data_IF_426711279431
#
_entry.id   IF_426711279431
#
_cell.length_a   1.000
_cell.length_b   1.000
_cell.length_c   1.000
_cell.angle_alpha   90.00
_cell.angle_beta   90.00
_cell.angle_gamma   90.00
#
_symmetry.space_group_name_H-M   'P 1'
#
loop_
_entity.id
_entity.type
_entity.pdbx_description
1 polymer ?
#
# COMPACT_ATOMS: atom_id res chain seq x y z
N UNK A 1 14.22 -16.43 19.14
CA UNK A 1 12.84 -16.31 18.53
C UNK A 1 13.06 -15.11 17.72
N UNK A 2 12.78 -15.67 16.37
CA UNK A 2 13.20 -14.87 15.03
C UNK A 2 11.40 -14.31 14.54
N UNK A 3 11.10 -13.50 15.15
CA UNK A 3 9.71 -12.73 15.14
C UNK A 3 9.69 -12.46 13.52
N UNK A 4 9.74 -13.05 12.26
CA UNK A 4 9.38 -12.40 11.15
C UNK A 4 7.84 -11.84 10.79
N UNK A 5 7.49 -11.55 11.93
CA UNK A 5 6.55 -10.72 11.77
C UNK A 5 6.21 -9.48 11.39
N UNK A 6 5.87 -8.57 10.19
CA UNK A 6 6.02 -7.57 10.07
C UNK A 6 5.14 -6.65 11.28
N UNK A 7 5.66 -5.55 11.40
CA UNK A 7 4.42 -4.51 12.32
C UNK A 7 4.33 -3.05 11.64
N UNK A 8 2.67 -3.25 11.27
CA UNK A 8 2.68 -1.58 10.96
C UNK A 8 2.98 -0.43 11.57
N UNK A 9 4.07 0.09 10.75
CA UNK A 9 4.30 1.51 11.32
C UNK A 9 3.44 2.66 10.92
N UNK A 10 2.96 2.71 9.92
CA UNK A 10 2.09 3.63 8.94
C UNK A 10 0.62 3.60 9.05
N UNK A 11 -0.66 3.26 10.22
CA UNK A 11 -1.90 3.09 9.94
C UNK A 11 -2.42 4.13 9.65
N UNK A 12 -3.33 4.33 8.44
CA UNK A 12 -4.22 5.55 8.38
C UNK A 12 -5.05 5.83 9.43
N UNK A 13 -5.33 7.09 9.88
CA UNK A 13 -6.09 7.55 10.92
C UNK A 13 -7.62 7.10 10.30
N UNK A 14 -8.30 6.14 11.57
CA UNK A 14 -9.91 5.46 11.33
C UNK A 14 -10.67 6.47 10.23
N UNK A 15 -10.52 8.09 10.62
CA UNK A 15 -11.70 9.08 10.02
C UNK A 15 -10.95 9.31 8.90
N UNK A 16 -9.78 9.52 8.27
CA UNK A 16 -9.43 10.08 7.28
C UNK A 16 -10.30 9.00 5.55
N UNK A 17 -10.88 7.99 5.93
CA UNK A 17 -11.23 7.52 4.94
C UNK A 17 -12.90 7.30 4.65
N UNK A 18 -13.47 7.64 3.63
CA UNK A 18 -15.20 7.26 3.52
C UNK A 18 -15.80 5.78 4.02
N UNK A 19 -16.88 6.24 4.99
CA UNK A 19 -17.18 5.00 5.91
C UNK A 19 -17.50 3.67 4.74
N UNK A 20 -17.39 2.72 6.08
CA UNK A 20 -17.57 1.28 4.84
C UNK A 20 -19.43 1.26 4.54
N UNK A 21 -19.98 1.88 4.57
CA UNK A 21 -21.35 2.13 3.31
C UNK A 21 -20.58 2.19 2.00
N UNK A 22 -19.45 2.81 1.54
CA UNK A 22 -18.77 2.98 0.18
C UNK A 22 -18.51 1.69 0.03
N UNK A 23 -17.64 0.96 0.84
CA UNK A 23 -17.09 -0.18 1.04
C UNK A 23 -18.11 -1.26 0.26
N UNK A 24 -18.78 -1.13 0.79
CA UNK A 24 -20.31 -2.33 0.42
C UNK A 24 -20.17 -2.47 -1.52
N UNK A 25 -19.52 -1.15 -2.13
CA UNK A 25 -20.04 -1.02 -3.07
C UNK A 25 -18.99 -1.76 -4.18
N UNK A 26 -17.92 -1.90 -3.80
CA UNK A 26 -16.62 -2.80 -4.64
C UNK A 26 -16.71 -4.00 -4.78
N UNK A 27 -17.89 -4.79 -5.04
CA UNK A 27 -18.18 -6.29 -5.36
C UNK A 27 -18.83 -5.72 -6.52
N UNK A 28 -19.53 -4.63 -6.81
CA UNK A 28 -20.47 -3.62 -7.96
C UNK A 28 -19.74 -3.77 -9.33
N UNK A 29 -18.53 -3.19 -9.00
CA UNK A 29 -17.59 -3.14 -10.15
C UNK A 29 -16.70 -4.50 -10.77
N UNK A 30 -16.66 -5.25 -9.69
CA UNK A 30 -16.23 -6.78 -10.19
C UNK A 30 -17.16 -7.67 -11.05
N UNK A 31 -18.44 -7.40 -10.73
CA UNK A 31 -19.83 -8.35 -11.13
C UNK A 31 -20.20 -7.39 -12.76
N UNK A 32 -20.09 -6.46 -12.63
CA UNK A 32 -20.06 -5.77 -13.88
C UNK A 32 -18.80 -6.25 -14.48
N UNK A 33 -17.77 -7.07 -14.45
CA UNK A 33 -16.54 -7.00 -15.26
C UNK A 33 -16.55 -8.34 -15.68
N UNK A 34 -17.10 -8.98 -14.77
CA UNK A 34 -17.71 -10.85 -15.02
C UNK A 34 -18.15 -10.56 -16.15
N UNK A 35 -20.02 -9.62 -15.79
CA UNK A 35 -21.43 -10.30 -16.66
C UNK A 35 -20.62 -9.53 -18.16
N UNK A 36 -19.57 -8.26 -18.17
CA UNK A 36 -19.24 -8.15 -19.48
C UNK A 36 -18.60 -9.37 -20.19
N UNK A 37 -17.59 -9.20 -19.12
CA UNK A 37 -17.02 -10.67 -19.84
C UNK A 37 -17.31 -12.14 -20.52
N UNK A 38 -18.52 -12.44 -19.54
CA UNK A 38 -19.17 -13.36 -20.19
C UNK A 38 -20.23 -12.89 -21.13
N UNK A 39 -20.84 -12.09 -21.43
CA UNK A 39 -21.57 -11.13 -22.27
C UNK A 39 -20.35 -11.55 -23.84
N UNK A 40 -19.29 -10.68 -23.94
CA UNK A 40 -18.54 -10.80 -24.79
C UNK A 40 -17.86 -12.27 -25.60
N UNK A 41 -17.73 -12.91 -24.65
CA UNK A 41 -17.21 -14.43 -24.76
C UNK A 41 -18.57 -15.37 -25.46
N UNK A 42 -19.74 -14.95 -24.87
CA UNK A 42 -21.27 -15.37 -25.86
C UNK A 42 -21.03 -14.96 -27.16
N UNK A 43 -21.28 -13.76 -27.71
CA UNK A 43 -21.43 -12.80 -28.68
C UNK A 43 -20.17 -13.10 -29.38
N UNK A 44 -19.19 -13.13 -29.34
CA UNK A 44 -18.08 -13.23 -30.29
C UNK A 44 -17.61 -14.60 -30.46
N UNK A 45 -17.48 -14.66 -31.79
CA UNK A 45 -17.09 -15.92 -32.46
C UNK A 45 -15.55 -15.95 -32.60
N UNK A 46 -14.60 -17.45 -32.82
CA UNK A 46 -13.26 -17.41 -33.05
C UNK A 46 -12.58 -17.20 -31.87
N UNK A 47 -11.28 -17.53 -31.95
CA UNK A 47 -9.97 -17.58 -30.81
C UNK A 47 -9.79 -16.04 -30.29
N UNK A 48 -10.54 -15.20 -30.97
CA UNK A 48 -10.77 -14.11 -30.18
C UNK A 48 -10.91 -13.41 -28.87
N UNK A 49 -12.41 -13.84 -28.52
CA UNK A 49 -12.95 -14.42 -27.86
C UNK A 49 -12.53 -14.56 -27.02
N UNK A 50 -11.96 -15.75 -26.95
CA UNK A 50 -10.69 -15.68 -25.29
C UNK A 50 -9.64 -14.75 -25.07
N UNK A 51 -8.96 -14.44 -25.96
CA UNK A 51 -8.24 -13.10 -25.73
C UNK A 51 -8.65 -11.32 -24.98
N UNK A 52 -10.35 -11.46 -25.40
CA UNK A 52 -10.69 -9.87 -25.11
C UNK A 52 -11.36 -10.07 -23.53
N UNK A 53 -12.02 -11.84 -23.44
CA UNK A 53 -12.35 -12.30 -22.31
C UNK A 53 -11.58 -12.04 -20.98
N UNK A 54 -10.48 -12.85 -21.47
CA UNK A 54 -9.01 -12.57 -20.38
C UNK A 54 -8.38 -11.58 -19.92
N UNK A 55 -8.52 -10.41 -20.90
CA UNK A 55 -8.40 -8.82 -20.65
C UNK A 55 -9.04 -8.78 -19.94
N UNK A 56 -10.10 -8.41 -19.79
CA UNK A 56 -11.95 -7.93 -19.15
C UNK A 56 -11.72 -8.79 -17.63
N UNK A 57 -11.24 -9.73 -17.11
CA UNK A 57 -11.21 -10.79 -16.54
C UNK A 57 -9.48 -10.37 -15.68
N UNK A 58 -8.65 -10.16 -16.29
CA UNK A 58 -7.61 -9.13 -15.64
C UNK A 58 -8.14 -8.07 -15.04
N UNK A 59 -8.51 -7.07 -15.87
CA UNK A 59 -9.12 -5.98 -15.26
C UNK A 59 -10.13 -5.91 -14.47
N UNK A 60 -11.06 -6.60 -14.41
CA UNK A 60 -11.68 -7.19 -13.00
C UNK A 60 -11.00 -7.57 -11.89
N UNK A 61 -9.64 -8.16 -11.99
CA UNK A 61 -8.55 -8.60 -10.69
C UNK A 61 -8.09 -7.64 -10.41
N UNK A 62 -7.14 -6.87 -11.11
CA UNK A 62 -6.81 -5.60 -10.80
C UNK A 62 -7.96 -4.55 -10.35
N UNK A 63 -8.88 -4.36 -10.45
CA UNK A 63 -10.34 -3.64 -10.02
C UNK A 63 -10.52 -4.15 -8.44
N UNK A 64 -10.55 -5.19 -8.16
CA UNK A 64 -10.85 -6.08 -6.78
C UNK A 64 -9.67 -6.07 -5.97
N UNK A 65 -8.39 -6.26 -6.50
CA UNK A 65 -7.63 -6.01 -5.82
C UNK A 65 -7.10 -4.26 -5.15
N UNK A 66 -7.45 -3.56 -5.83
CA UNK A 66 -7.53 -1.91 -5.81
C UNK A 66 -8.45 -1.82 -4.89
N UNK A 67 -10.07 -2.00 -5.01
CA UNK A 67 -10.97 -1.85 -3.60
C UNK A 67 -10.77 -2.77 -2.56
N UNK A 68 -10.12 -3.80 -2.90
CA UNK A 68 -9.87 -4.43 -1.09
C UNK A 68 -9.00 -4.26 -0.41
N UNK A 69 -7.45 -3.88 -1.40
CA UNK A 69 -6.25 -2.85 -0.41
C UNK A 69 -6.92 -1.58 0.43
N UNK A 70 -7.56 -0.65 -0.64
CA UNK A 70 -7.77 0.68 0.13
C UNK A 70 -9.19 0.42 0.87
N UNK A 71 -10.08 -0.66 1.05
CA UNK A 71 -10.66 -0.82 2.05
C UNK A 71 -10.17 -1.19 3.69
N UNK A 72 -9.27 -2.02 3.36
CA UNK A 72 -8.26 -2.59 4.28
C UNK A 72 -7.34 -1.65 5.14
N UNK A 73 -6.86 -0.68 3.91
CA UNK A 73 -6.60 0.50 4.39
C UNK A 73 -7.21 1.69 5.30
N UNK A 74 -8.22 1.52 4.83
CA UNK A 74 -9.45 2.38 5.41
C UNK A 74 -10.05 2.22 6.73
N UNK A 75 -10.06 0.67 6.88
CA UNK A 75 -10.43 -0.03 8.15
C UNK A 75 -9.45 0.15 9.06
N UNK A 76 -7.72 0.55 8.23
CA UNK A 76 -6.63 0.37 9.69
C UNK A 76 -6.38 -1.04 9.50
N UNK A 77 -6.42 -2.07 9.20
CA UNK A 77 -5.82 -3.50 9.34
C UNK A 77 -5.00 -3.51 8.42
N UNK A 78 -4.17 -2.83 7.40
CA UNK A 78 -3.12 -2.92 6.73
C UNK A 78 -2.87 -1.25 6.57
N UNK A 79 -1.43 -1.65 6.96
CA UNK A 79 -0.36 -0.47 6.89
C UNK A 79 -0.03 0.09 5.50
N UNK A 80 0.17 1.23 5.31
CA UNK A 80 1.23 2.05 4.60
C UNK A 80 2.28 1.49 4.64
N UNK A 81 3.37 1.20 5.36
CA UNK A 81 4.45 0.59 5.71
C UNK A 81 4.67 0.21 7.01
N UNK A 82 5.21 -1.05 6.37
CA UNK A 82 5.33 -2.17 7.36
C UNK A 82 7.07 -1.99 7.96
N UNK A 83 7.03 -3.02 9.01
CA UNK A 83 8.49 -2.71 9.30
C UNK A 83 8.85 -4.32 9.51
N UNK A 84 9.68 -5.05 9.87
CA UNK A 84 9.96 -5.81 9.89
C UNK A 84 11.77 -6.26 10.52
N UNK A 85 11.75 -7.08 11.32
CA UNK A 85 13.43 -7.96 11.93
C UNK A 85 13.63 -8.81 11.14
N UNK A 86 14.50 -9.07 10.24
CA UNK A 86 15.39 -10.13 9.23
C UNK A 86 16.69 -10.11 9.30
N UNK A 87 17.04 -11.31 10.20
CA UNK A 87 18.69 -11.75 10.30
C UNK A 87 19.28 -10.58 11.33
N UNK A 88 18.80 -9.97 11.85
CA UNK A 88 19.62 -8.58 12.66
C UNK A 88 19.22 -6.97 12.10
N UNK A 89 18.56 -7.37 11.31
CA UNK A 89 18.62 -6.36 10.25
C UNK A 89 17.24 -5.69 9.76
N UNK A 90 16.90 -4.14 10.30
CA UNK A 90 15.58 -3.91 10.15
C UNK A 90 15.26 -3.79 8.74
N UNK A 91 14.17 -3.95 8.11
CA UNK A 91 13.75 -3.80 7.17
C UNK A 91 12.27 -3.00 6.94
N UNK A 92 11.89 -2.65 5.90
CA UNK A 92 10.65 -1.63 5.78
C UNK A 92 10.02 -1.69 4.31
N UNK A 93 9.11 -1.85 3.98
CA UNK A 93 8.38 -2.20 2.73
C UNK A 93 7.33 -1.15 2.72
N UNK A 94 6.95 -0.64 1.70
CA UNK A 94 6.18 1.14 1.52
C UNK A 94 5.47 0.41 0.84
N UNK A 95 3.88 0.65 0.24
CA UNK A 95 2.56 0.52 -0.33
C UNK A 95 3.25 1.52 -1.32
N UNK A 96 3.93 1.28 -2.54
CA UNK A 96 3.78 2.76 -3.64
C UNK A 96 2.33 2.10 -4.47
N UNK A 97 2.23 1.08 -4.37
CA UNK A 97 1.01 0.64 -5.39
C UNK A 97 0.19 -0.12 -4.56
N UNK A 98 -1.32 -0.10 -4.86
CA UNK A 98 -2.05 -1.12 -4.45
C UNK A 98 -2.14 -2.51 -5.02
N UNK A 99 -1.45 -2.43 -6.20
CA UNK A 99 -1.59 -3.54 -6.97
C UNK A 99 -0.16 -4.45 -7.13
N UNK A 100 0.36 -3.61 -6.30
CA UNK A 100 2.01 -4.16 -5.93
C UNK A 100 2.16 -5.03 -5.44
N UNK A 101 2.94 -5.98 -5.13
CA UNK A 101 3.52 -6.58 -4.31
C UNK A 101 4.64 -5.53 -3.64
N UNK A 102 4.74 -5.42 -1.99
CA UNK A 102 5.09 -4.73 -1.02
C UNK A 102 6.80 -4.86 -1.20
N UNK A 103 7.98 -3.97 -2.10
CA UNK A 103 9.13 -4.50 -1.90
C UNK A 103 10.22 -3.77 -0.31
N UNK A 104 10.30 -5.46 0.25
CA UNK A 104 11.28 -5.37 1.38
C UNK A 104 12.33 -4.66 1.25
N UNK A 105 12.44 -3.54 1.98
CA UNK A 105 14.51 -2.93 2.04
C UNK A 105 15.19 -3.01 2.90
N UNK A 106 16.22 -3.13 2.80
CA UNK A 106 16.87 -3.18 4.43
C UNK A 106 17.55 -2.18 4.71
N UNK A 107 17.60 -1.60 5.82
CA UNK A 107 18.00 -0.05 6.21
C UNK A 107 19.34 -1.20 7.66
N UNK A 108 20.40 -0.60 7.27
CA UNK A 108 21.60 -1.17 7.56
C UNK A 108 21.99 -0.34 9.16
N UNK A 109 20.95 0.21 9.91
CA UNK A 109 21.07 0.91 11.08
C UNK A 109 22.00 2.46 11.61
N UNK A 110 21.14 3.69 12.22
CA UNK A 110 22.06 4.29 12.76
C UNK A 110 21.78 5.87 11.93
N UNK A 111 21.53 7.04 12.60
CA UNK A 111 21.76 8.06 11.50
C UNK A 111 20.47 8.39 11.69
N UNK A 112 19.68 9.16 10.50
CA UNK A 112 18.68 10.26 10.08
C UNK A 112 17.83 9.63 9.35
N UNK A 113 16.96 8.94 9.71
CA UNK A 113 15.84 8.56 8.28
C UNK A 113 14.70 9.79 8.05
N UNK A 114 14.93 9.91 7.05
CA UNK A 114 14.26 11.58 5.78
C UNK A 114 12.98 10.36 5.88
N UNK A 115 11.39 11.16 6.36
CA UNK A 115 10.15 11.18 5.59
C UNK A 115 10.20 12.07 4.63
N UNK A 116 10.06 12.39 3.60
CA UNK A 116 10.44 13.13 2.45
C UNK A 116 9.12 13.06 1.59
N UNK A 117 7.85 14.43 1.84
CA UNK A 117 6.87 14.42 0.57
C UNK A 117 7.49 14.29 -0.90
N UNK A 118 6.75 13.79 -1.66
CA UNK A 118 7.17 13.68 -3.23
C UNK A 118 6.41 14.40 -3.95
N UNK A 119 4.97 14.66 -3.89
CA UNK A 119 3.91 14.31 -4.45
C UNK A 119 3.25 15.47 -4.21
N UNK A 120 2.01 16.00 -5.23
CA UNK A 120 1.02 17.03 -4.92
C UNK A 120 0.01 16.59 -4.21
N UNK A 121 -1.00 17.82 -3.96
CA UNK A 121 -2.10 17.87 -3.25
C UNK A 121 -3.21 16.58 -4.34
N UNK A 122 -3.58 15.72 -3.61
CA UNK A 122 -4.42 14.23 -3.78
C UNK A 122 -4.08 13.38 -4.36
N UNK A 123 -2.58 12.90 -4.22
CA UNK A 123 -2.03 11.29 -4.14
C UNK A 123 -0.91 11.84 -3.74
N UNK A 124 -0.82 11.99 -2.12
CA UNK A 124 0.90 12.31 -1.96
C UNK A 124 1.63 11.07 -1.89
N UNK A 125 3.05 11.10 -2.18
CA UNK A 125 3.36 9.97 -2.37
C UNK A 125 4.58 10.55 -1.06
N UNK A 126 5.49 9.29 -0.26
CA UNK A 126 6.14 9.99 0.70
C UNK A 126 7.29 8.55 0.60
N UNK A 127 8.64 9.45 0.48
CA UNK A 127 10.05 8.44 0.43
C UNK A 127 10.65 8.47 2.21
N UNK A 128 10.70 7.00 2.43
CA UNK A 128 11.50 6.42 3.83
C UNK A 128 12.52 6.75 3.09
N UNK A 129 14.52 6.96 3.06
CA UNK A 129 15.34 7.50 3.09
C UNK A 129 16.50 7.49 4.37
N UNK A 130 17.48 6.60 4.46
CA UNK A 130 18.69 6.95 5.49
C UNK A 130 19.74 7.66 4.07
N UNK A 131 19.95 7.89 3.36
CA UNK A 131 20.68 8.55 2.34
C UNK A 131 21.08 7.57 1.39
N UNK A 132 21.23 6.20 1.89
CA UNK A 132 21.78 5.34 0.84
C UNK A 132 20.97 4.66 0.55
N UNK A 133 19.61 4.20 1.09
CA UNK A 133 18.61 3.57 0.90
C UNK A 133 16.98 3.89 1.02
N UNK A 134 16.37 3.48 0.01
CA UNK A 134 14.70 4.37 0.18
C UNK A 134 13.81 3.27 -0.23
N UNK A 135 12.39 3.73 0.62
CA UNK A 135 11.37 2.55 0.12
C UNK A 135 10.03 4.10 0.12
N UNK A 136 9.31 3.94 -0.50
CA UNK A 136 8.19 4.55 -0.82
C UNK A 136 6.76 4.42 -0.90
N UNK A 137 5.98 5.01 -0.48
CA UNK A 137 4.76 4.81 -0.20
C UNK A 137 3.61 6.06 -0.99
N UNK A 138 2.54 5.65 -1.07
CA UNK A 138 1.46 6.44 -0.91
C UNK A 138 0.47 6.43 0.62
N UNK A 139 -0.07 7.72 0.24
CA UNK A 139 -1.29 8.11 1.43
C UNK A 139 -1.97 9.61 1.20
N UNK A 140 -3.00 8.92 1.70
CA UNK A 140 -4.40 10.34 1.28
C UNK A 140 -4.29 11.53 2.80
N UNK A 141 -2.91 11.13 3.80
CA UNK A 141 -2.66 11.85 5.27
C UNK A 141 -1.47 12.51 4.84
N UNK A 142 -1.21 13.45 5.61
CA UNK A 142 0.00 14.01 5.89
C UNK A 142 0.37 13.48 7.23
N UNK A 143 2.01 12.71 7.08
CA UNK A 143 2.98 12.14 7.99
C UNK A 143 3.49 13.22 8.83
N UNK A 144 3.45 13.85 10.10
CA UNK A 144 4.43 13.95 11.08
C UNK A 144 4.79 13.17 12.07
N UNK A 145 5.45 14.53 12.88
CA UNK A 145 5.65 13.47 14.39
C UNK A 145 4.67 13.14 14.82
N UNK A 146 3.07 13.85 14.99
CA UNK A 146 2.13 13.65 15.97
C UNK A 146 1.30 11.88 15.08
N UNK A 147 1.39 12.35 13.89
CA UNK A 147 0.71 10.89 13.12
C UNK A 147 1.05 9.88 13.15
N UNK A 148 2.51 9.90 12.99
CA UNK A 148 3.76 8.63 12.90
C UNK A 148 4.04 8.18 13.89
N UNK A 149 3.72 8.13 15.42
CA UNK A 149 4.33 7.50 16.49
C UNK A 149 4.92 6.11 16.47
N UNK A 150 4.54 5.24 15.92
CA UNK A 150 4.86 3.80 15.66
C UNK A 150 6.02 3.76 14.77
N UNK A 151 5.96 4.05 13.71
CA UNK A 151 7.21 4.54 13.31
C UNK A 151 8.51 5.66 13.46
N UNK A 152 8.40 6.20 14.69
CA UNK A 152 9.49 7.16 15.38
C UNK A 152 9.96 6.11 16.49
N UNK A 153 9.21 5.36 17.07
CA UNK A 153 9.32 4.37 17.88
C UNK A 153 10.24 3.34 17.82
N UNK A 154 10.08 2.98 16.37
CA UNK A 154 10.34 1.27 15.76
C UNK A 154 11.87 2.02 15.56
N UNK A 155 12.23 3.02 14.87
CA UNK A 155 12.89 3.70 14.03
C UNK A 155 14.56 4.05 14.92
N UNK A 156 13.72 4.74 16.31
CA UNK A 156 14.84 4.90 17.68
C UNK A 156 14.81 3.52 18.09
N UNK A 157 14.41 2.34 17.96
CA UNK A 157 15.04 0.83 18.53
C UNK A 157 16.52 0.79 18.13
N UNK A 158 15.87 1.40 16.57
CA UNK A 158 17.24 0.78 15.30
C UNK A 158 18.08 1.97 15.27
N UNK A 159 18.18 2.64 16.03
CA UNK A 159 18.97 3.80 16.52
C UNK A 159 18.95 4.94 15.30
N UNK A 160 17.71 5.08 14.63
CA UNK A 160 17.56 6.40 13.92
C UNK A 160 16.73 7.29 14.49
N UNK A 161 16.76 8.75 14.06
CA UNK A 161 16.66 9.70 14.67
C UNK A 161 15.36 9.93 13.04
N UNK A 162 14.33 9.92 13.26
CA UNK A 162 13.16 10.30 12.19
C UNK A 162 13.01 11.86 11.94
N UNK A 163 13.63 12.40 10.75
CA UNK A 163 12.77 13.59 9.96
C UNK A 163 11.91 13.88 9.40
N UNK A 164 11.40 14.54 9.41
CA UNK A 164 10.79 14.81 8.22
C UNK A 164 10.24 16.12 7.48
N UNK A 165 10.08 15.84 6.34
CA UNK A 165 10.27 17.14 5.30
C UNK A 165 9.39 16.94 3.80
N UNK A 166 9.54 18.30 3.50
CA UNK A 166 8.49 18.38 2.65
C UNK A 166 8.94 18.36 0.95
#
# INVERSE_FOLDING_TARGET
MNNHASVPLLVNPHDSFPKPTLLRHWLVPILINIAIAVAVFSVMEGAFRYVVAAILLLGGLVAARTYWVSGELALGRISLLDGRDLDGKWQLAGLANVISPRKWVTFDGGGVLTLTRTGHEGARAYIVSDGRTSTGFRSAVDWDAENAPALIDAAREHGYIVRFEE
#
